data_IF_831353033978
#
_entry.id   IF_831353033978
#
_cell.length_a   1.000
_cell.length_b   1.000
_cell.length_c   1.000
_cell.angle_alpha   90.00
_cell.angle_beta   90.00
_cell.angle_gamma   90.00
#
_symmetry.space_group_name_H-M   'P 1'
#
loop_
_entity.id
_entity.type
_entity.pdbx_description
1 polymer ?
#
# COMPACT_ATOMS: atom_id res chain seq x y z
N UNK A 1 62.98 34.34 36.11
CA UNK A 1 61.80 34.84 35.53
C UNK A 1 60.67 33.80 35.82
N UNK A 2 59.53 34.23 36.55
CA UNK A 2 58.68 35.62 36.84
C UNK A 2 57.55 34.53 37.54
N UNK A 3 56.96 35.33 38.82
CA UNK A 3 55.72 34.77 39.09
C UNK A 3 54.24 35.22 38.38
N UNK A 4 53.47 34.92 38.14
CA UNK A 4 52.58 35.51 38.34
C UNK A 4 50.62 34.61 38.33
N UNK A 5 49.72 34.98 38.99
CA UNK A 5 48.56 33.92 39.23
C UNK A 5 47.49 34.40 38.36
N UNK A 6 45.97 34.16 39.24
CA UNK A 6 44.55 34.23 39.08
C UNK A 6 44.15 33.58 37.66
N UNK A 7 43.26 33.76 37.85
CA UNK A 7 41.38 33.55 37.44
C UNK A 7 41.12 33.09 36.12
N UNK A 8 38.98 33.05 36.37
CA UNK A 8 38.29 32.67 35.70
C UNK A 8 38.17 31.94 34.27
N UNK A 9 36.84 30.72 34.68
CA UNK A 9 35.64 30.74 34.19
C UNK A 9 35.49 30.97 32.47
N UNK A 10 35.18 30.14 31.50
CA UNK A 10 34.74 29.48 30.69
C UNK A 10 34.07 28.46 30.84
N UNK A 11 32.44 27.92 31.07
CA UNK A 11 31.50 27.94 30.11
C UNK A 11 31.35 27.13 28.81
N UNK A 12 30.58 26.17 28.45
CA UNK A 12 30.14 25.30 27.46
C UNK A 12 30.27 24.76 26.44
N UNK A 13 30.39 24.00 26.15
CA UNK A 13 29.02 23.08 25.69
C UNK A 13 30.09 21.97 25.25
N UNK A 14 29.18 20.36 25.58
CA UNK A 14 29.45 19.14 24.95
C UNK A 14 29.40 19.09 23.62
N UNK A 15 29.95 18.75 22.75
CA UNK A 15 28.63 18.71 21.95
C UNK A 15 28.12 18.07 21.44
N UNK A 16 26.71 18.44 20.91
CA UNK A 16 25.55 17.27 21.20
C UNK A 16 25.84 16.34 20.10
N UNK A 17 26.52 16.11 19.04
CA UNK A 17 26.60 15.93 17.65
C UNK A 17 27.00 14.65 17.38
N UNK A 18 27.00 13.75 18.29
CA UNK A 18 27.13 12.22 17.96
C UNK A 18 26.20 11.22 18.90
N UNK A 19 25.37 11.37 18.67
CA UNK A 19 24.09 10.45 19.11
C UNK A 19 23.06 10.91 17.69
N UNK A 20 23.65 10.82 16.75
CA UNK A 20 22.57 10.41 15.48
C UNK A 20 22.23 8.93 16.01
N UNK A 21 20.95 8.72 16.74
CA UNK A 21 20.30 7.55 16.95
C UNK A 21 19.76 7.27 15.10
N UNK A 22 20.80 5.66 15.06
CA UNK A 22 20.08 5.48 13.53
C UNK A 22 19.09 4.85 13.85
N UNK A 23 18.00 5.62 13.70
CA UNK A 23 16.49 4.90 13.46
C UNK A 23 16.49 4.02 13.05
N UNK A 24 16.70 2.85 13.45
CA UNK A 24 16.59 1.13 12.56
C UNK A 24 15.53 1.39 11.47
N UNK A 25 15.92 1.54 10.08
CA UNK A 25 14.77 1.87 8.94
C UNK A 25 13.82 0.25 9.89
N UNK A 26 12.78 0.60 9.98
CA UNK A 26 11.42 -0.04 10.34
C UNK A 26 11.05 -0.11 8.91
N UNK A 27 11.33 -1.38 8.09
CA UNK A 27 10.73 -1.15 6.68
C UNK A 27 8.96 -1.43 6.91
N UNK A 28 8.62 -0.25 6.45
CA UNK A 28 7.30 0.01 6.64
C UNK A 28 6.50 -1.00 5.53
N UNK A 29 5.98 -2.30 6.65
CA UNK A 29 5.55 -3.51 5.60
C UNK A 29 3.97 -2.66 5.13
N UNK A 30 3.98 -2.42 4.13
CA UNK A 30 2.74 -1.26 3.20
C UNK A 30 1.66 -1.95 3.37
N UNK A 31 0.62 -1.37 3.91
CA UNK A 31 -0.84 -1.50 4.65
C UNK A 31 -0.96 -2.33 3.14
N UNK A 32 -2.00 -3.28 3.81
CA UNK A 32 -3.00 -4.10 3.08
C UNK A 32 -4.21 -3.13 3.07
N UNK A 33 -5.46 -2.64 1.81
CA UNK A 33 -6.02 -2.66 1.77
C UNK A 33 -7.17 -3.26 0.66
N UNK A 34 -8.74 -3.11 1.15
CA UNK A 34 -9.41 -4.18 -0.03
C UNK A 34 -10.79 -3.73 0.66
N UNK A 35 -12.02 -4.77 -0.26
CA UNK A 35 -13.09 -4.40 -0.34
C UNK A 35 -13.44 -5.43 -1.16
N UNK A 36 -14.98 -5.39 -0.89
CA UNK A 36 -16.14 -6.72 -1.60
C UNK A 36 -17.22 -5.83 -2.34
N UNK A 37 -17.57 -5.61 -3.22
CA UNK A 37 -19.04 -4.88 -3.59
C UNK A 37 -19.82 -5.70 -4.81
N UNK A 38 -20.60 -5.80 -4.88
CA UNK A 38 -21.72 -6.43 -5.62
C UNK A 38 -22.00 -5.60 -7.11
N UNK A 39 -22.04 -6.96 -8.19
CA UNK A 39 -22.18 -6.57 -9.97
C UNK A 39 -23.16 -5.27 -9.79
N UNK A 40 -22.93 -4.16 -10.59
CA UNK A 40 -23.68 -2.78 -10.64
C UNK A 40 -22.89 -1.86 -9.53
N UNK A 41 -21.91 -2.06 -8.62
CA UNK A 41 -21.10 -1.24 -7.55
C UNK A 41 -20.08 -0.76 -7.91
N UNK A 42 -19.70 0.12 -7.14
CA UNK A 42 -17.97 0.58 -7.13
C UNK A 42 -17.56 0.32 -6.19
N UNK A 43 -16.62 0.14 -6.18
CA UNK A 43 -14.87 0.25 -5.16
C UNK A 43 -13.90 1.19 -5.47
N UNK A 44 -14.07 2.04 -4.47
CA UNK A 44 -12.82 2.80 -4.15
C UNK A 44 -11.82 2.49 -3.44
N UNK A 45 -10.43 2.38 -3.41
CA UNK A 45 -9.35 2.26 -2.53
C UNK A 45 -8.67 3.55 -2.71
N UNK A 46 -8.49 3.78 -1.28
CA UNK A 46 -7.24 5.16 -1.18
C UNK A 46 -6.05 4.50 0.11
N UNK A 47 -4.81 4.51 -0.02
CA UNK A 47 -3.83 4.11 0.30
C UNK A 47 -3.57 5.41 1.16
N UNK A 48 -2.90 4.93 2.32
CA UNK A 48 -2.46 6.19 3.11
C UNK A 48 -0.81 7.06 2.83
N UNK A 49 -1.21 8.42 3.67
CA UNK A 49 -0.57 9.03 2.73
C UNK A 49 1.08 8.95 2.92
N UNK A 50 1.84 9.05 1.16
CA UNK A 50 3.07 8.40 1.45
C UNK A 50 3.22 7.10 0.75
N UNK A 51 1.91 6.71 0.61
CA UNK A 51 1.71 5.00 -0.05
C UNK A 51 1.42 5.55 -1.33
N UNK A 52 1.76 4.68 -2.27
CA UNK A 52 0.65 4.03 -3.41
C UNK A 52 0.51 2.66 -3.76
N UNK A 53 -0.37 2.32 -4.18
CA UNK A 53 -0.63 0.69 -4.42
C UNK A 53 0.51 0.27 -5.49
N UNK A 54 1.35 -0.81 -4.41
CA UNK A 54 2.33 -1.56 -5.25
C UNK A 54 2.10 -2.70 -6.06
N UNK A 55 1.62 -3.74 -5.36
CA UNK A 55 1.17 -4.89 -5.77
C UNK A 55 -0.71 -5.00 -5.30
N UNK A 56 -1.47 -5.98 -6.41
CA UNK A 56 -2.92 -6.66 -6.48
C UNK A 56 -2.36 -7.97 -5.51
N UNK A 57 -2.66 -8.34 -4.20
CA UNK A 57 -2.37 -9.60 -3.42
C UNK A 57 -3.57 -10.53 -4.02
N UNK A 58 -4.87 -10.10 -4.28
CA UNK A 58 -6.42 -10.89 -4.66
C UNK A 58 -6.96 -9.95 -5.17
N UNK A 59 -7.97 -10.14 -6.53
CA UNK A 59 -8.65 -9.80 -6.92
C UNK A 59 -9.46 -10.68 -7.90
N UNK A 60 -10.70 -11.24 -7.94
CA UNK A 60 -11.58 -12.34 -8.18
C UNK A 60 -12.80 -11.77 -8.25
N UNK A 61 -13.76 -11.62 -9.87
CA UNK A 61 -14.99 -11.17 -10.32
C UNK A 61 -15.91 -12.32 -10.70
N UNK A 62 -16.86 -12.95 -9.46
CA UNK A 62 -17.61 -14.04 -10.27
C UNK A 62 -18.60 -14.30 -8.65
N UNK A 63 -18.05 -15.58 -8.00
CA UNK A 63 -18.33 -15.67 -6.78
C UNK A 63 -17.15 -16.36 -5.71
N UNK A 64 -15.99 -14.81 -4.93
CA UNK A 64 -15.26 -14.99 -4.17
C UNK A 64 -16.03 -15.36 -2.68
N UNK A 65 -15.09 -16.06 -1.93
CA UNK A 65 -15.33 -16.67 -0.71
C UNK A 65 -14.35 -15.93 0.40
N UNK A 66 -14.99 -15.51 1.12
CA UNK A 66 -13.82 -15.28 2.80
C UNK A 66 -14.42 -13.88 3.12
N UNK A 67 -12.80 -13.03 3.21
CA UNK A 67 -12.44 -11.94 3.59
C UNK A 67 -11.10 -10.95 3.63
N UNK A 68 -11.35 -9.97 3.52
CA UNK A 68 -9.74 -9.22 3.86
C UNK A 68 -9.23 -9.74 5.49
N UNK A 69 -7.48 -10.01 4.97
CA UNK A 69 -6.87 -10.07 3.47
C UNK A 69 -7.26 -11.87 3.04
N UNK A 70 -7.87 -12.89 3.64
CA UNK A 70 -7.97 -14.02 3.35
C UNK A 70 -9.19 -14.35 2.40
N UNK A 71 -9.06 -13.83 1.16
CA UNK A 71 -9.80 -14.68 -0.06
C UNK A 71 -9.80 -15.45 -0.42
N UNK A 72 -10.51 -16.55 -1.47
CA UNK A 72 -10.62 -17.74 -1.88
C UNK A 72 -11.39 -17.33 -2.90
N UNK A 73 -11.20 -17.89 -4.29
CA UNK A 73 -11.64 -17.92 -5.56
C UNK A 73 -12.72 -19.12 -5.34
N UNK A 74 -13.88 -18.42 -6.09
CA UNK A 74 -15.02 -19.29 -6.27
C UNK A 74 -14.65 -20.39 -7.34
N UNK A 75 -16.07 -21.11 -7.34
CA UNK A 75 -16.38 -21.85 -8.44
C UNK A 75 -16.46 -20.87 -10.03
N UNK A 76 -16.74 -19.59 -9.95
CA UNK A 76 -16.96 -18.55 -10.85
C UNK A 76 -15.66 -17.37 -10.95
N UNK A 77 -15.03 -17.38 -11.64
CA UNK A 77 -13.77 -16.62 -11.66
C UNK A 77 -13.36 -15.71 -13.04
N UNK A 78 -13.27 -14.71 -13.01
CA UNK A 78 -13.18 -13.93 -14.24
C UNK A 78 -11.63 -13.79 -14.52
N UNK A 79 -11.33 -14.56 -15.01
CA UNK A 79 -9.69 -14.46 -15.56
C UNK A 79 -8.71 -12.64 -15.66
N UNK A 80 -9.41 -12.24 -15.78
CA UNK A 80 -9.44 -10.76 -16.21
C UNK A 80 -9.26 -9.84 -14.55
N UNK A 81 -10.02 -10.64 -13.50
CA UNK A 81 -9.99 -9.07 -12.79
C UNK A 81 -8.79 -9.14 -12.31
N UNK A 82 -7.83 -9.82 -12.10
CA UNK A 82 -6.44 -9.59 -11.71
C UNK A 82 -5.46 -8.18 -12.53
N UNK A 83 -5.84 -8.12 -14.29
CA UNK A 83 -5.50 -7.59 -14.70
C UNK A 83 -6.07 -6.23 -14.67
N UNK A 84 -7.17 -6.01 -14.78
CA UNK A 84 -8.27 -4.86 -14.66
C UNK A 84 -8.24 -4.13 -13.23
N UNK A 85 -7.96 -4.88 -12.63
CA UNK A 85 -7.46 -3.94 -11.05
C UNK A 85 -6.21 -3.56 -11.17
N UNK A 86 -5.09 -4.51 -11.64
CA UNK A 86 -3.68 -4.10 -11.65
C UNK A 86 -3.61 -2.53 -12.65
N UNK A 87 -4.32 -2.74 -14.10
CA UNK A 87 -4.42 -1.52 -14.72
C UNK A 87 -4.93 -0.31 -13.98
N UNK A 88 -5.76 -0.52 -13.44
CA UNK A 88 -6.61 0.77 -12.81
C UNK A 88 -5.98 1.34 -10.92
N UNK A 89 -5.08 0.26 -10.63
CA UNK A 89 -4.69 0.53 -9.39
C UNK A 89 -3.13 0.69 -8.92
N UNK A 90 -2.71 0.11 -10.20
CA UNK A 90 -1.22 0.33 -9.63
C UNK A 90 -0.34 1.61 -10.01
N UNK A 91 0.36 1.88 -9.23
CA UNK A 91 1.25 2.89 -9.16
C UNK A 91 0.23 4.42 -8.56
N UNK A 92 -0.74 4.24 -8.21
CA UNK A 92 -1.83 5.43 -8.01
C UNK A 92 -1.98 5.11 -6.46
N UNK A 93 -2.70 6.32 -5.81
CA UNK A 93 -2.51 6.54 -4.82
C UNK A 93 -4.02 6.22 -4.30
N UNK A 94 -4.83 6.57 -4.89
CA UNK A 94 -5.97 6.07 -5.13
C UNK A 94 -6.97 5.85 -6.53
N UNK A 95 -7.99 4.57 -6.56
CA UNK A 95 -8.50 4.28 -7.75
C UNK A 95 -9.85 3.58 -7.46
N UNK A 96 -10.75 3.66 -8.53
CA UNK A 96 -11.83 3.27 -8.71
C UNK A 96 -12.05 2.43 -9.62
N UNK A 97 -12.75 1.17 -9.23
CA UNK A 97 -13.22 -0.09 -10.03
C UNK A 97 -14.65 -0.38 -9.52
N UNK A 98 -15.26 0.08 -11.35
CA UNK A 98 -16.79 0.08 -11.20
C UNK A 98 -16.60 -1.69 -11.49
N UNK A 99 -17.56 -2.41 -10.25
CA UNK A 99 -17.90 -3.36 -11.21
C UNK A 99 -19.19 -4.32 -12.00
N UNK A 100 -18.54 -4.08 -13.07
CA UNK A 100 -19.59 -4.80 -13.90
C UNK A 100 -18.91 -5.98 -14.81
N UNK A 101 -19.99 -6.33 -15.72
CA UNK A 101 -19.82 -7.63 -16.39
C UNK A 101 -19.13 -7.09 -17.63
N UNK A 102 -19.41 -5.65 -17.87
CA UNK A 102 -18.78 -4.73 -18.82
C UNK A 102 -17.18 -4.71 -18.96
N UNK A 103 -16.55 -4.64 -17.66
CA UNK A 103 -15.43 -4.41 -17.30
C UNK A 103 -14.61 -5.53 -17.24
N UNK A 104 -15.07 -5.99 -16.35
CA UNK A 104 -14.53 -8.29 -16.15
C UNK A 104 -14.75 -8.81 -17.13
N UNK A 105 -15.76 -9.28 -18.05
CA UNK A 105 -16.44 -10.08 -18.82
C UNK A 105 -17.14 -10.60 -17.88
N UNK A 106 -18.28 -11.83 -18.78
CA UNK A 106 -18.88 -12.72 -17.95
C UNK A 106 -18.45 -13.98 -17.54
N UNK A 107 -18.02 -14.38 -16.45
CA UNK A 107 -17.54 -15.48 -16.88
C UNK A 107 -18.77 -16.38 -16.15
N UNK A 108 -19.94 -16.26 -15.50
CA UNK A 108 -20.75 -16.96 -15.40
C UNK A 108 -22.07 -16.53 -15.56
N UNK A 109 -22.44 -16.54 -16.84
CA UNK A 109 -23.90 -16.34 -17.18
C UNK A 109 -25.39 -16.12 -16.39
N UNK A 110 -26.25 -15.32 -15.57
CA UNK A 110 -27.06 -15.54 -14.98
C UNK A 110 -26.92 -16.10 -13.34
N UNK A 111 -25.70 -16.00 -12.90
CA UNK A 111 -25.12 -15.81 -11.57
C UNK A 111 -25.22 -14.60 -10.75
N UNK A 112 -25.01 -14.00 -9.76
CA UNK A 112 -25.07 -13.25 -9.28
C UNK A 112 -23.56 -13.18 -8.73
N UNK A 113 -23.12 -11.95 -9.50
CA UNK A 113 -21.60 -11.90 -9.10
C UNK A 113 -21.20 -11.00 -8.34
N UNK A 114 -19.98 -11.01 -7.76
CA UNK A 114 -19.57 -9.52 -6.93
C UNK A 114 -17.49 -9.60 -7.31
N UNK A 115 -17.31 -8.48 -6.55
CA UNK A 115 -15.57 -8.39 -6.95
C UNK A 115 -15.22 -7.93 -5.42
N UNK A 116 -14.10 -9.23 -5.18
CA UNK A 116 -13.18 -9.39 -3.77
C UNK A 116 -12.17 -8.46 -4.50
N UNK A 117 -11.21 -7.76 -3.93
CA UNK A 117 -10.25 -7.12 -3.87
C UNK A 117 -9.13 -6.93 -2.70
N UNK A 118 -7.58 -7.55 -2.83
CA UNK A 118 -7.26 -7.05 -1.99
C UNK A 118 -6.29 -6.65 -2.16
N UNK A 119 -5.25 -5.54 -2.17
CA UNK A 119 -4.37 -4.40 -2.33
C UNK A 119 -3.54 -4.60 -1.42
N UNK A 120 -2.12 -4.38 -1.67
CA UNK A 120 -0.82 -4.11 -1.17
C UNK A 120 -0.57 -2.21 -1.60
N UNK A 121 -0.73 -1.38 -0.25
CA UNK A 121 -0.22 -0.35 -0.35
C UNK A 121 1.55 -0.22 -0.14
N UNK A 122 2.40 0.22 -0.96
CA UNK A 122 4.01 0.32 -0.48
C UNK A 122 4.32 1.89 -0.94
N UNK A 123 5.24 2.21 0.18
CA UNK A 123 5.87 3.86 0.10
C UNK A 123 6.34 3.97 -1.09
N UNK A 124 5.69 5.27 -1.62
CA UNK A 124 5.62 5.90 -2.92
C UNK A 124 7.74 6.04 -2.92
N UNK A 125 8.35 6.83 -1.70
CA UNK A 125 10.00 6.53 -1.72
C UNK A 125 10.65 5.16 -1.95
N UNK A 126 10.00 3.99 -1.82
CA UNK A 126 10.70 2.62 -1.71
C UNK A 126 10.69 1.95 -4.03
N UNK A 127 9.64 2.66 -4.53
CA UNK A 127 9.90 2.61 -5.43
C UNK A 127 10.93 2.82 -6.40
N UNK A 128 11.27 4.42 -5.82
CA UNK A 128 12.42 5.02 -6.38
C UNK A 128 13.74 4.71 -6.42
N UNK A 129 14.19 3.90 -4.57
CA UNK A 129 14.85 3.57 -4.36
C UNK A 129 16.30 2.37 -5.35
N UNK A 130 15.08 1.88 -5.92
CA UNK A 130 15.86 0.90 -7.08
C UNK A 130 16.55 1.14 -8.52
N UNK A 131 16.39 2.62 -8.33
CA UNK A 131 16.59 3.27 -10.13
C UNK A 131 17.29 4.66 -9.99
N UNK A 132 18.28 3.99 -9.11
CA UNK A 132 19.55 4.79 -8.90
C UNK A 132 21.12 3.82 -9.09
#
# INVERSE_FOLDING_TARGET
MKVFPYGRQLSLTLPLLLLKAQRGRAQALGSIIGGSASEGDSLSFVCPTGEVVGKVLFASYGTPTGGLPNYAVGWCDAATSVAVVQSACIGNKACDVAVDSAVFGDPCFGTYKQLDVALQCVDENRTTSWVT
#
